data_IF_059759677446
#
_entry.id   IF_059759677446
#
_cell.length_a   1.000
_cell.length_b   1.000
_cell.length_c   1.000
_cell.angle_alpha   90.00
_cell.angle_beta   90.00
_cell.angle_gamma   90.00
#
_symmetry.space_group_name_H-M   'P 1'
#
loop_
_entity.id
_entity.type
_entity.pdbx_description
1 polymer ?
#
# COMPACT_ATOMS: atom_id res chain seq x y z
N UNK A 1 17.93 22.64 -52.30
CA UNK A 1 17.36 21.34 -52.44
C UNK A 1 17.71 20.55 -51.02
N UNK A 2 18.98 20.90 -51.16
CA UNK A 2 19.38 20.02 -49.62
C UNK A 2 18.74 20.18 -48.27
N UNK A 3 18.44 21.34 -47.99
CA UNK A 3 18.19 21.76 -46.44
C UNK A 3 16.61 20.92 -46.22
N UNK A 4 15.91 20.82 -47.14
CA UNK A 4 14.41 19.87 -47.00
C UNK A 4 15.00 18.59 -46.84
N UNK A 5 15.78 18.11 -47.52
CA UNK A 5 15.95 16.55 -47.31
C UNK A 5 16.14 16.41 -45.67
N UNK A 6 17.30 17.20 -45.38
CA UNK A 6 17.94 17.07 -43.83
C UNK A 6 16.99 17.45 -42.58
N UNK A 7 15.97 18.29 -43.14
CA UNK A 7 14.74 18.81 -41.86
C UNK A 7 13.56 17.49 -42.50
N UNK A 8 13.21 16.78 -43.44
CA UNK A 8 12.72 15.27 -43.39
C UNK A 8 13.14 14.23 -42.86
N UNK A 9 14.62 14.25 -42.91
CA UNK A 9 15.14 12.78 -41.98
C UNK A 9 15.31 13.26 -40.26
N UNK A 10 15.33 14.48 -40.30
CA UNK A 10 15.11 14.84 -38.51
C UNK A 10 13.50 14.63 -38.02
N UNK A 11 12.53 14.57 -39.05
CA UNK A 11 11.01 14.60 -38.43
C UNK A 11 10.99 13.07 -38.32
N UNK A 12 11.68 12.21 -39.61
CA UNK A 12 11.11 10.63 -39.28
C UNK A 12 11.80 10.14 -37.92
N UNK A 13 13.17 10.97 -37.42
CA UNK A 13 13.74 10.00 -36.33
C UNK A 13 12.48 10.77 -34.88
N UNK A 14 12.11 11.74 -34.92
CA UNK A 14 11.01 12.47 -34.14
C UNK A 14 9.84 11.53 -33.94
N UNK A 15 9.91 10.69 -35.19
CA UNK A 15 7.84 10.23 -34.76
C UNK A 15 8.12 8.60 -34.92
N UNK A 16 9.48 8.44 -34.33
CA UNK A 16 9.72 6.74 -33.69
C UNK A 16 10.32 7.16 -32.24
N UNK A 17 8.65 6.77 -31.64
CA UNK A 17 8.27 6.50 -30.41
C UNK A 17 9.80 6.06 -30.15
N UNK A 18 10.22 6.18 -28.52
CA UNK A 18 11.37 5.67 -28.16
C UNK A 18 10.76 4.47 -27.25
N UNK A 19 10.81 3.28 -27.82
CA UNK A 19 10.22 2.00 -27.09
C UNK A 19 10.59 2.46 -25.59
N UNK A 20 9.30 2.29 -24.96
CA UNK A 20 8.91 3.18 -23.26
C UNK A 20 9.68 1.07 -23.18
N UNK A 21 10.78 1.30 -22.15
CA UNK A 21 11.07 -0.12 -21.08
C UNK A 21 10.24 -0.16 -20.10
N UNK A 22 8.70 -0.76 -20.71
CA UNK A 22 7.92 -1.32 -19.69
C UNK A 22 8.20 -2.05 -18.53
N UNK A 23 8.26 -1.89 -17.99
CA UNK A 23 8.51 -2.10 -16.12
C UNK A 23 7.57 -3.31 -16.29
N UNK A 24 7.45 -4.80 -16.41
CA UNK A 24 6.62 -6.39 -15.72
C UNK A 24 6.55 -6.17 -14.60
N UNK A 25 6.89 -5.05 -13.75
CA UNK A 25 7.03 -5.04 -12.59
C UNK A 25 5.69 -4.63 -11.88
N UNK A 26 4.71 -5.51 -11.10
CA UNK A 26 3.45 -5.03 -10.91
C UNK A 26 3.85 -5.37 -9.22
N UNK A 27 2.64 -4.24 -8.37
CA UNK A 27 2.84 -4.66 -7.00
C UNK A 27 1.66 -5.78 -6.60
N UNK A 28 2.28 -6.43 -5.84
CA UNK A 28 1.77 -7.91 -5.08
C UNK A 28 1.59 -8.09 -3.47
N UNK A 29 0.46 -7.80 -3.15
CA UNK A 29 0.83 -8.26 -1.69
C UNK A 29 0.48 -10.33 -1.35
N UNK A 30 1.60 -10.10 -0.77
CA UNK A 30 1.58 -11.51 -0.12
C UNK A 30 1.93 -12.12 1.24
N UNK A 31 1.02 -13.03 1.16
CA UNK A 31 0.50 -13.34 2.59
C UNK A 31 1.46 -14.93 2.82
N UNK A 32 2.08 -14.83 3.64
CA UNK A 32 2.88 -15.62 4.29
C UNK A 32 2.35 -16.26 5.53
N UNK A 33 2.82 -18.08 6.23
CA UNK A 33 2.49 -18.33 7.05
C UNK A 33 3.47 -17.60 8.63
N UNK A 34 2.12 -17.67 9.44
CA UNK A 34 3.57 -16.97 10.57
C UNK A 34 4.51 -17.89 10.85
N UNK A 35 5.60 -17.70 10.94
CA UNK A 35 6.95 -18.74 11.68
C UNK A 35 5.86 -19.27 13.29
N UNK A 36 5.40 -20.49 13.29
CA UNK A 36 4.60 -20.25 14.61
C UNK A 36 5.78 -20.51 15.90
N UNK A 37 7.00 -20.16 16.02
CA UNK A 37 8.06 -20.20 17.66
C UNK A 37 8.72 -19.17 17.29
N UNK A 38 8.62 -18.22 18.30
CA UNK A 38 9.48 -17.09 18.81
C UNK A 38 8.94 -15.21 18.26
N UNK A 39 7.77 -14.92 18.18
CA UNK A 39 7.24 -13.77 17.89
C UNK A 39 7.32 -12.72 19.32
N UNK A 40 8.04 -12.86 20.69
CA UNK A 40 7.59 -11.64 21.25
C UNK A 40 7.26 -10.39 20.43
N UNK A 41 6.60 -9.43 20.81
CA UNK A 41 6.74 -7.94 20.17
C UNK A 41 7.74 -6.97 20.66
N UNK A 42 8.72 -7.49 20.35
CA UNK A 42 10.19 -7.06 20.60
C UNK A 42 10.81 -6.67 19.50
N UNK A 43 12.07 -5.66 19.38
CA UNK A 43 12.33 -4.83 18.08
C UNK A 43 13.40 -6.40 17.34
N UNK A 44 13.96 -6.74 18.32
CA UNK A 44 14.49 -7.87 17.50
C UNK A 44 13.76 -9.45 17.01
N UNK A 45 12.03 -9.43 17.31
CA UNK A 45 11.29 -10.24 16.40
C UNK A 45 11.03 -9.38 15.32
N UNK A 46 10.75 -8.49 15.51
CA UNK A 46 10.54 -7.72 13.80
C UNK A 46 11.44 -7.48 13.08
N UNK A 47 12.82 -7.67 13.24
CA UNK A 47 13.72 -7.81 12.66
C UNK A 47 13.86 -9.20 11.54
N UNK A 48 13.83 -10.13 12.46
CA UNK A 48 13.47 -11.43 12.04
C UNK A 48 12.69 -11.97 11.52
N UNK A 49 11.59 -11.37 11.46
CA UNK A 49 10.15 -11.42 10.68
C UNK A 49 10.79 -10.44 9.28
N UNK A 50 10.95 -9.39 9.21
CA UNK A 50 11.75 -8.55 8.01
C UNK A 50 12.40 -9.84 7.09
N UNK A 51 13.49 -10.31 7.63
CA UNK A 51 14.57 -11.20 6.96
C UNK A 51 13.81 -12.38 6.57
N UNK A 52 12.81 -12.92 7.54
CA UNK A 52 11.87 -13.65 7.31
C UNK A 52 10.97 -13.54 5.68
N UNK A 53 10.65 -12.35 5.43
CA UNK A 53 9.78 -12.28 4.50
C UNK A 53 10.41 -11.85 3.33
N UNK A 54 11.93 -11.01 3.51
CA UNK A 54 12.89 -11.13 2.65
C UNK A 54 13.28 -12.27 1.76
N UNK A 55 13.54 -13.34 2.82
CA UNK A 55 13.71 -14.89 2.00
C UNK A 55 12.88 -15.01 0.72
N UNK A 56 11.35 -15.08 1.09
CA UNK A 56 10.71 -15.27 -0.05
C UNK A 56 11.23 -14.07 -1.57
N UNK A 57 11.30 -12.93 -1.44
CA UNK A 57 11.81 -12.25 -2.24
C UNK A 57 12.92 -13.22 -3.25
N UNK A 58 13.14 -13.11 -4.75
CA UNK A 58 14.08 -13.35 -5.74
C UNK A 58 15.13 -12.88 -4.83
N UNK A 59 16.27 -13.24 -4.93
CA UNK A 59 17.86 -12.73 -4.49
C UNK A 59 18.11 -11.90 -5.78
N UNK A 60 17.70 -10.70 -5.90
CA UNK A 60 19.00 -9.67 -6.06
C UNK A 60 19.80 -9.81 -5.57
N UNK A 61 20.87 -10.45 -6.57
CA UNK A 61 22.69 -10.32 -6.36
C UNK A 61 22.57 -8.77 -5.51
N UNK A 62 23.53 -8.99 -4.49
CA UNK A 62 23.90 -8.10 -3.71
C UNK A 62 23.36 -7.78 -2.47
N UNK A 63 23.68 -8.56 -1.38
CA UNK A 63 24.03 -7.96 0.15
C UNK A 63 24.34 -6.91 0.08
N UNK A 64 24.50 -6.09 1.07
CA UNK A 64 25.35 -4.97 2.19
C UNK A 64 24.86 -4.04 1.05
N UNK A 65 24.01 -2.96 2.19
CA UNK A 65 24.33 -1.45 1.70
C UNK A 65 25.88 -1.04 2.29
N UNK A 66 26.40 -0.09 1.74
CA UNK A 66 27.40 0.50 2.00
C UNK A 66 27.73 1.36 0.29
N UNK A 67 27.54 2.62 0.27
CA UNK A 67 28.12 3.48 -0.71
C UNK A 67 28.11 2.39 -2.34
N UNK A 68 26.84 3.28 -3.10
CA UNK A 68 26.61 3.31 -4.62
C UNK A 68 25.62 2.53 -5.15
N UNK A 69 24.40 3.35 -5.40
CA UNK A 69 23.84 2.95 -6.89
C UNK A 69 24.12 1.64 -7.15
N UNK A 70 22.90 0.84 -6.77
CA UNK A 70 22.26 -0.04 -6.71
C UNK A 70 20.53 -0.18 -6.82
N UNK A 71 19.99 0.22 -7.65
CA UNK A 71 18.52 0.02 -6.88
C UNK A 71 17.79 -1.23 -6.39
N UNK A 72 16.84 -0.77 -5.18
CA UNK A 72 17.40 -1.70 -4.28
C UNK A 72 15.97 -2.80 -4.24
N UNK A 73 16.08 -3.38 -2.77
CA UNK A 73 15.23 -4.16 -2.51
C UNK A 73 13.36 -4.08 -2.56
N UNK A 74 13.30 -5.07 -3.41
CA UNK A 74 11.53 -5.16 -4.10
C UNK A 74 10.35 -5.11 -3.19
N UNK A 75 10.79 -4.89 -2.00
CA UNK A 75 9.79 -4.63 -0.48
C UNK A 75 9.53 -3.25 -0.82
N UNK A 76 8.07 -3.40 -0.37
CA UNK A 76 7.22 -2.05 0.02
C UNK A 76 7.10 -1.54 0.95
N UNK A 77 5.92 -3.01 1.70
CA UNK A 77 6.23 -2.84 2.80
C UNK A 77 6.05 -4.20 3.77
N UNK A 78 6.07 -4.23 4.54
CA UNK A 78 6.22 -5.85 5.68
C UNK A 78 4.63 -5.37 6.67
N UNK A 79 3.76 -6.19 6.58
CA UNK A 79 2.85 -6.76 7.66
C UNK A 79 2.99 -7.46 8.68
N UNK A 80 2.92 -6.68 9.72
CA UNK A 80 3.37 -7.49 11.11
C UNK A 80 1.80 -7.95 11.95
N UNK A 81 1.21 -7.04 11.82
CA UNK A 81 0.05 -7.02 13.03
C UNK A 81 -1.26 -8.03 12.29
N UNK A 82 -2.03 -7.67 11.46
CA UNK A 82 -3.39 -7.95 10.77
C UNK A 82 -2.97 -9.07 10.01
N UNK A 83 -2.26 -9.56 9.48
CA UNK A 83 -2.12 -10.00 8.13
C UNK A 83 0.23 -10.13 8.55
N UNK A 84 0.11 -11.64 8.20
CA UNK A 84 1.90 -11.56 7.94
C UNK A 84 2.28 -11.81 6.25
N UNK A 85 2.95 -10.70 6.44
CA UNK A 85 3.89 -10.63 4.71
C UNK A 85 4.38 -9.20 4.23
N UNK A 86 4.03 -9.27 3.06
CA UNK A 86 4.96 -8.20 2.47
C UNK A 86 4.09 -7.65 1.23
N UNK A 87 4.33 -6.41 1.15
CA UNK A 87 4.26 -5.34 -0.60
C UNK A 87 5.29 -5.75 -1.32
N UNK A 88 5.23 -5.89 -2.49
CA UNK A 88 6.68 -6.33 -3.17
C UNK A 88 6.31 -5.89 -4.53
N UNK A 89 6.97 -5.03 -5.27
CA UNK A 89 7.22 -4.98 -6.88
C UNK A 89 7.94 -6.31 -7.33
N UNK A 90 6.71 -6.97 -8.16
CA UNK A 90 7.61 -8.75 -8.75
C UNK A 90 6.91 -8.80 -10.23
N UNK A 91 7.24 -9.47 -10.80
CA UNK A 91 7.05 -10.42 -12.22
C UNK A 91 6.16 -11.42 -12.26
N UNK A 92 5.01 -11.67 -12.52
CA UNK A 92 4.15 -12.80 -12.65
C UNK A 92 5.16 -13.73 -12.53
N UNK A 93 5.94 -13.78 -13.26
CA UNK A 93 7.37 -15.05 -12.93
C UNK A 93 7.84 -15.01 -11.62
N UNK A 94 8.69 -14.60 -10.82
CA UNK A 94 8.77 -14.09 -9.73
C UNK A 94 7.84 -14.59 -8.59
N UNK A 95 6.28 -14.39 -8.85
CA UNK A 95 5.79 -15.04 -7.65
C UNK A 95 5.32 -16.37 -8.16
N UNK A 96 5.33 -16.93 -9.00
CA UNK A 96 5.50 -18.08 -9.17
C UNK A 96 6.73 -19.15 -8.65
N UNK A 97 7.46 -18.50 -8.58
CA UNK A 97 9.04 -19.28 -7.91
C UNK A 97 8.56 -19.05 -6.77
N UNK A 98 8.02 -17.93 -5.82
CA UNK A 98 7.33 -17.62 -5.31
C UNK A 98 6.63 -18.70 -4.15
N UNK A 99 5.40 -19.50 -5.04
CA UNK A 99 5.03 -19.89 -5.05
C UNK A 99 4.92 -21.45 -4.51
N UNK A 100 6.63 -21.71 -4.57
CA UNK A 100 7.16 -23.08 -4.33
C UNK A 100 7.79 -23.12 -3.40
N UNK A 101 7.71 -22.12 -2.29
CA UNK A 101 8.40 -21.40 -1.22
C UNK A 101 7.64 -22.09 0.07
N UNK A 102 8.56 -22.90 1.10
CA UNK A 102 7.86 -23.29 2.23
C UNK A 102 7.31 -22.33 2.83
N UNK A 103 5.95 -21.83 3.03
CA UNK A 103 5.32 -20.67 4.03
C UNK A 103 4.57 -20.30 3.24
N UNK A 104 5.13 -19.93 1.90
CA UNK A 104 4.13 -19.26 1.06
C UNK A 104 2.32 -19.91 0.98
N UNK A 105 1.44 -18.38 1.52
CA UNK A 105 -0.25 -18.83 1.66
C UNK A 105 -0.61 -18.07 0.17
N UNK A 106 -0.67 -16.96 -0.23
CA UNK A 106 -0.66 -16.21 -1.82
C UNK A 106 -0.20 -15.34 -1.98
N UNK A 107 -0.78 -15.10 -3.12
CA UNK A 107 0.09 -13.43 -3.63
C UNK A 107 -1.35 -12.75 -4.58
N UNK A 108 -1.33 -11.70 -4.28
CA UNK A 108 -2.66 -10.85 -4.85
C UNK A 108 -2.15 -9.69 -5.83
N UNK A 109 -2.07 -9.40 -6.68
CA UNK A 109 -2.26 -8.15 -7.39
C UNK A 109 -2.70 -6.75 -6.49
N UNK A 110 -1.87 -5.53 -6.59
CA UNK A 110 -2.83 -4.84 -5.54
C UNK A 110 -3.99 -4.00 -6.77
N UNK A 111 -4.90 -3.96 -6.09
CA UNK A 111 -5.98 -3.06 -6.71
C UNK A 111 -5.73 -1.92 -6.41
N UNK A 112 -6.05 -0.34 -7.19
CA UNK A 112 -6.19 0.88 -6.89
C UNK A 112 -7.68 0.21 -7.23
N UNK A 113 -8.09 1.62 -5.72
CA UNK A 113 -9.74 1.69 -5.55
C UNK A 113 -9.71 3.04 -6.09
N UNK A 114 -11.35 3.48 -7.21
CA UNK A 114 -11.22 4.89 -7.23
C UNK A 114 -12.31 5.21 -6.03
N UNK A 115 -12.71 6.62 -5.53
CA UNK A 115 -13.46 7.28 -4.78
C UNK A 115 -14.47 7.22 -5.03
N UNK A 116 -15.72 6.78 -4.51
CA UNK A 116 -16.85 6.03 -4.89
C UNK A 116 -17.77 7.20 -4.21
N UNK A 117 -18.09 7.75 -3.10
CA UNK A 117 -18.68 9.02 -2.76
C UNK A 117 -18.14 10.50 -2.43
N UNK A 118 -18.56 11.36 -2.36
CA UNK A 118 -18.17 13.03 -1.60
C UNK A 118 -19.02 12.68 -0.73
N UNK A 119 -20.72 12.55 -0.53
CA UNK A 119 -21.37 12.66 0.33
C UNK A 119 -22.49 10.95 1.15
N UNK A 120 -21.26 10.82 1.99
CA UNK A 120 -21.95 9.73 2.71
C UNK A 120 -22.83 10.04 3.75
N UNK A 121 -23.56 11.37 4.18
CA UNK A 121 -24.72 10.67 5.36
C UNK A 121 -26.17 10.18 3.93
N UNK A 122 -26.53 11.32 2.47
CA UNK A 122 -27.14 10.76 2.22
C UNK A 122 -26.69 9.45 1.22
N UNK A 123 -25.59 8.85 1.38
CA UNK A 123 -25.41 7.70 0.45
C UNK A 123 -26.15 6.36 1.58
N UNK A 124 -25.93 6.85 3.16
CA UNK A 124 -26.35 5.93 4.17
C UNK A 124 -27.89 6.07 4.72
N UNK A 125 -28.37 7.50 3.81
CA UNK A 125 -30.18 7.55 4.34
C UNK A 125 -30.42 8.29 5.65
N UNK A 126 -29.38 8.74 5.50
CA UNK A 126 -29.31 9.36 7.34
C UNK A 126 -29.69 11.06 7.30
N UNK A 127 -31.07 11.59 7.70
CA UNK A 127 -31.59 12.67 7.86
C UNK A 127 -31.62 13.24 9.14
N UNK A 128 -31.60 14.57 9.14
CA UNK A 128 -31.26 15.43 10.22
C UNK A 128 -32.76 14.83 11.00
N UNK A 129 -32.75 15.10 12.66
CA UNK A 129 -33.91 15.08 13.38
C UNK A 129 -34.74 13.66 13.06
N UNK A 130 -34.24 12.64 12.06
CA UNK A 130 -34.80 11.33 12.22
C UNK A 130 -34.13 10.45 12.40
N UNK A 131 -34.47 8.67 12.63
CA UNK A 131 -33.73 7.76 12.46
C UNK A 131 -32.24 7.90 13.82
N UNK A 132 -31.55 6.96 13.96
CA UNK A 132 -30.53 6.45 14.65
C UNK A 132 -30.01 7.45 15.74
N UNK A 133 -30.07 8.91 15.46
CA UNK A 133 -29.14 10.10 16.36
C UNK A 133 -29.34 10.36 17.21
N UNK A 134 -30.87 10.24 17.70
CA UNK A 134 -31.02 10.42 19.59
C UNK A 134 -31.23 9.12 19.94
N UNK A 135 -31.39 8.00 19.38
CA UNK A 135 -31.35 6.36 19.89
C UNK A 135 -30.24 6.56 20.64
N UNK A 136 -29.31 6.73 19.56
CA UNK A 136 -27.93 6.38 19.46
C UNK A 136 -26.83 7.41 20.77
N UNK A 137 -27.24 7.86 21.28
CA UNK A 137 -27.17 9.16 21.93
C UNK A 137 -25.90 9.92 21.57
N UNK A 138 -26.05 10.35 19.72
CA UNK A 138 -25.19 10.63 19.14
C UNK A 138 -24.09 9.97 18.75
N UNK A 139 -23.97 8.95 19.09
CA UNK A 139 -22.69 8.11 19.08
C UNK A 139 -21.61 8.28 20.70
N UNK A 140 -22.32 8.62 21.46
CA UNK A 140 -21.33 9.09 22.93
C UNK A 140 -20.81 8.35 23.58
N UNK A 141 -19.35 8.32 23.32
CA UNK A 141 -19.03 6.70 24.17
C UNK A 141 -18.86 5.94 23.03
N UNK A 142 -18.60 6.19 21.70
CA UNK A 142 -18.45 5.11 21.15
C UNK A 142 -17.47 5.71 19.84
N UNK A 143 -16.09 5.24 19.63
CA UNK A 143 -15.17 5.36 18.65
C UNK A 143 -15.55 4.92 17.41
N UNK A 144 -15.62 5.54 16.24
CA UNK A 144 -15.25 5.41 14.72
C UNK A 144 -14.65 5.97 14.14
N UNK A 145 -13.95 4.40 13.23
CA UNK A 145 -12.64 4.60 12.50
C UNK A 145 -12.85 4.71 10.94
N UNK A 146 -12.60 5.45 10.43
CA UNK A 146 -13.26 6.23 9.08
C UNK A 146 -12.03 5.75 8.03
N UNK A 147 -11.40 4.70 7.11
CA UNK A 147 -10.83 4.86 6.38
C UNK A 147 -11.63 5.32 5.44
N UNK A 148 -11.01 7.07 4.61
CA UNK A 148 -10.59 7.69 3.95
C UNK A 148 -9.49 8.71 3.60
N UNK A 149 -10.32 9.82 2.31
CA UNK A 149 -8.89 10.35 1.96
C UNK A 149 -8.46 10.96 3.04
N UNK A 150 -9.03 11.49 4.38
CA UNK A 150 -8.58 12.30 5.37
C UNK A 150 -9.71 13.23 5.70
N UNK A 151 -9.19 13.30 6.85
CA UNK A 151 -10.05 14.46 7.55
C UNK A 151 -9.74 16.01 7.28
N UNK A 152 -10.22 17.07 7.32
CA UNK A 152 -9.82 18.35 7.64
C UNK A 152 -9.86 19.06 9.40
N UNK A 153 -8.37 18.55 9.97
CA UNK A 153 -8.82 18.21 11.71
C UNK A 153 -9.47 19.54 12.34
N UNK A 154 -8.40 20.97 11.81
CA UNK A 154 -8.90 22.00 12.21
C UNK A 154 -10.44 22.84 11.87
N UNK A 155 -11.63 22.13 10.69
CA UNK A 155 -12.48 22.24 10.76
C UNK A 155 -13.43 22.50 11.59
N UNK A 156 -14.30 23.64 11.88
CA UNK A 156 -14.74 24.02 13.09
C UNK A 156 -16.16 22.58 13.81
N UNK A 157 -16.68 21.87 12.33
CA UNK A 157 -17.50 20.60 13.28
C UNK A 157 -16.58 19.21 13.62
N UNK A 158 -14.96 19.70 14.01
CA UNK A 158 -14.46 18.77 15.17
C UNK A 158 -14.03 19.55 15.93
N UNK A 159 -14.57 20.27 16.37
CA UNK A 159 -14.11 21.03 17.88
C UNK A 159 -14.20 20.11 18.79
N UNK A 160 -13.58 20.44 20.09
CA UNK A 160 -13.60 18.97 20.92
C UNK A 160 -14.39 20.20 22.16
N UNK A 161 -14.41 20.97 21.81
CA UNK A 161 -15.46 22.06 23.09
C UNK A 161 -16.64 21.18 23.63
N UNK A 162 -16.53 20.97 24.84
CA UNK A 162 -16.89 20.31 25.57
C UNK A 162 -17.26 18.68 25.78
N UNK A 163 -16.25 17.96 24.91
CA UNK A 163 -15.96 16.43 25.23
C UNK A 163 -14.74 16.06 26.33
N UNK A 164 -15.43 15.16 27.03
CA UNK A 164 -14.48 14.14 27.99
C UNK A 164 -13.24 14.53 27.28
N UNK A 165 -11.85 13.99 28.26
CA UNK A 165 -11.07 13.84 28.01
C UNK A 165 -10.94 11.93 27.07
N UNK A 166 -10.12 11.62 26.06
CA UNK A 166 -9.72 10.68 25.47
C UNK A 166 -9.24 9.43 26.56
N UNK A 167 -10.22 8.15 25.80
CA UNK A 167 -9.84 7.45 26.85
C UNK A 167 -8.18 6.73 27.09
N UNK A 168 -8.13 6.32 28.45
CA UNK A 168 -6.69 5.84 29.00
C UNK A 168 -5.96 4.73 27.65
N UNK A 169 -5.04 4.90 27.61
CA UNK A 169 -4.23 3.90 26.43
C UNK A 169 -3.79 2.89 27.27
#
# INVERSE_FOLDING_TARGET
MELFKILLIIFIFCSFPFPSIQSDLETYIVHVESPENQISTDQSSRTDLDNYYLSFLPKSTTAISSIGNEEPVNMIYSYHNVMKGLAARLTASQVKEMEQKSGFVSAQKQSILPLQTTHSPSFLGLRPNMGLWKNSHYGKGVIIGVIGSGILPDHPSFSDVGMPPPPAK
#
